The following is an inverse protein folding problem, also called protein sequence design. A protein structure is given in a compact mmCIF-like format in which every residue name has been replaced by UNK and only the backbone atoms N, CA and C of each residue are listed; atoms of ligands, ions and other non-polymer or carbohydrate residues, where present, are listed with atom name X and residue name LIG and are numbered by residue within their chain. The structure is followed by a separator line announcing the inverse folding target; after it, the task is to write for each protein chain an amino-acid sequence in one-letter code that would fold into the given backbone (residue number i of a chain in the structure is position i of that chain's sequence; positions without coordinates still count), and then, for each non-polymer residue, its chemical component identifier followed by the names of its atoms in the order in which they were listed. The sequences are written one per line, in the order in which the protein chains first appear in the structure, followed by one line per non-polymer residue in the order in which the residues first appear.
data_IF_918984624438
#
_entry.id   IF_918984624438
#
_cell.length_a   1.000
_cell.length_b   1.000
_cell.length_c   1.000
_cell.angle_alpha   90.00
_cell.angle_beta   90.00
_cell.angle_gamma   90.00
#
_symmetry.space_group_name_H-M   'P 1'
#
loop_
_entity.id
_entity.type
_entity.pdbx_description
1 polymer ?
#
# COMPACT_ATOMS: atom_id res chain seq x y z
N UNK A 1 -58.36 26.97 1.50
CA UNK A 1 -59.08 27.08 0.85
C UNK A 1 -60.83 26.85 1.41
N UNK A 2 -61.89 26.70 1.17
CA UNK A 2 -62.86 26.50 1.45
C UNK A 2 -63.33 24.78 1.69
N UNK A 3 -63.96 24.22 3.18
CA UNK A 3 -64.27 23.02 3.28
C UNK A 3 -64.99 22.38 2.17
N UNK A 4 -65.32 21.12 1.93
CA UNK A 4 -66.05 20.80 0.57
C UNK A 4 -67.59 20.42 1.73
N UNK A 5 -68.67 20.89 1.30
CA UNK A 5 -70.01 20.89 1.91
C UNK A 5 -70.43 20.10 0.89
N UNK A 6 -71.66 19.17 1.14
CA UNK A 6 -72.74 19.00 0.73
C UNK A 6 -73.79 19.05 0.95
N UNK A 7 -74.57 19.43 0.85
CA UNK A 7 -76.20 19.30 1.34
C UNK A 7 -77.06 18.41 -0.15
N UNK A 8 -78.05 17.85 0.49
CA UNK A 8 -78.94 17.03 -0.39
C UNK A 8 -80.57 18.15 -0.44
N UNK A 9 -80.28 18.57 -1.49
CA UNK A 9 -81.35 19.03 -2.63
C UNK A 9 -82.79 18.63 -2.72
N UNK A 10 -83.98 18.76 -1.50
CA UNK A 10 -85.30 18.63 -1.67
C UNK A 10 -86.28 18.95 -2.41
N UNK A 11 -85.47 20.17 -2.66
CA UNK A 11 -86.36 21.88 -3.41
C UNK A 11 -85.53 22.04 -3.75
N UNK A 12 -86.50 22.72 -5.08
CA UNK A 12 -85.85 24.26 -6.09
C UNK A 12 -85.08 25.83 -5.32
N UNK A 13 -85.59 25.90 -4.04
CA UNK A 13 -84.82 26.88 -3.82
C UNK A 13 -84.05 26.28 -2.63
N UNK A 14 -82.92 26.33 -2.35
CA UNK A 14 -81.82 26.14 -1.93
C UNK A 14 -80.79 26.70 -0.59
N UNK A 15 -81.71 27.94 -0.36
CA UNK A 15 -80.84 28.83 0.41
C UNK A 15 -79.44 29.60 0.52
N UNK A 16 -79.37 30.09 1.25
CA UNK A 16 -77.87 30.98 1.58
C UNK A 16 -76.54 29.56 1.75
N UNK A 17 -75.78 29.25 0.72
CA UNK A 17 -74.49 28.26 1.28
C UNK A 17 -73.63 29.22 2.16
N UNK A 18 -73.46 28.71 3.11
CA UNK A 18 -72.29 29.28 4.29
C UNK A 18 -71.12 28.57 4.03
N UNK A 19 -70.12 29.37 3.51
CA UNK A 19 -68.63 28.47 2.95
C UNK A 19 -67.61 28.39 4.55
N UNK A 20 -67.44 27.65 4.80
CA UNK A 20 -66.49 27.38 6.18
C UNK A 20 -64.56 28.22 5.55
N UNK A 21 -64.25 28.63 5.98
CA UNK A 21 -62.09 28.33 5.54
C UNK A 21 -62.20 27.13 5.87
N UNK A 22 -61.26 26.52 4.96
CA UNK A 22 -60.17 25.64 5.40
C UNK A 22 -58.87 25.74 5.25
N UNK A 23 -58.34 26.05 6.25
CA UNK A 23 -57.06 26.61 6.40
C UNK A 23 -55.90 25.59 5.96
N UNK A 24 -55.57 25.06 4.74
CA UNK A 24 -54.37 24.25 3.84
C UNK A 24 -53.10 24.92 5.08
N UNK A 25 -52.63 24.08 5.45
CA UNK A 25 -51.27 24.41 5.99
C UNK A 25 -50.54 23.73 4.96
N UNK A 26 -49.41 24.76 4.43
CA UNK A 26 -48.37 24.14 3.39
C UNK A 26 -47.34 23.36 4.00
N UNK A 27 -47.64 22.04 3.35
CA UNK A 27 -46.46 21.27 4.05
C UNK A 27 -45.54 22.06 4.52
N UNK A 28 -44.41 21.69 4.75
CA UNK A 28 -43.02 22.19 5.69
C UNK A 28 -42.03 22.15 4.31
N UNK A 29 -41.41 23.18 4.09
CA UNK A 29 -40.57 23.17 2.74
C UNK A 29 -39.27 23.16 3.43
N UNK A 30 -38.48 21.44 3.36
CA UNK A 30 -37.27 20.95 3.70
C UNK A 30 -36.75 21.16 2.91
N UNK A 31 -35.94 22.62 2.93
CA UNK A 31 -34.17 22.77 2.34
C UNK A 31 -33.53 21.56 2.91
N UNK A 32 -32.98 20.59 1.67
CA UNK A 32 -32.18 19.86 1.78
C UNK A 32 -30.77 20.61 1.21
N UNK A 33 -30.13 20.75 1.70
CA UNK A 33 -28.74 21.39 1.48
C UNK A 33 -27.78 19.77 0.99
N UNK A 34 -27.36 19.85 -0.20
CA UNK A 34 -26.17 18.88 -0.51
C UNK A 34 -24.65 18.83 0.17
N UNK A 35 -24.09 18.75 1.27
CA UNK A 35 -22.71 18.75 1.64
C UNK A 35 -21.83 18.88 0.17
N UNK A 36 -20.64 19.35 0.15
CA UNK A 36 -20.13 19.90 -0.65
C UNK A 36 -19.18 18.01 -0.83
N UNK A 37 -19.05 17.76 -1.90
CA UNK A 37 -18.48 16.41 -1.72
C UNK A 37 -17.25 16.25 -1.65
N UNK A 38 -16.40 17.44 -1.70
CA UNK A 38 -15.18 17.24 -0.99
C UNK A 38 -15.07 18.77 -0.10
N UNK A 39 -14.02 18.60 1.27
CA UNK A 39 -13.90 19.42 2.10
C UNK A 39 -12.60 19.45 2.54
N UNK A 40 -12.09 20.62 3.41
CA UNK A 40 -11.12 20.42 4.15
C UNK A 40 -11.12 20.05 5.52
N UNK A 41 -10.88 19.41 6.31
CA UNK A 41 -10.83 18.91 8.02
C UNK A 41 -9.72 18.94 8.35
N UNK A 42 -9.20 19.47 8.99
CA UNK A 42 -7.74 20.04 9.72
C UNK A 42 -6.91 20.19 8.53
N UNK A 43 -6.09 18.94 8.50
CA UNK A 43 -4.90 18.57 7.26
C UNK A 43 -5.04 18.04 6.15
N UNK A 44 -6.49 17.29 6.26
CA UNK A 44 -7.03 16.66 5.52
C UNK A 44 -8.16 17.41 4.43
N UNK A 45 -7.82 16.73 2.92
CA UNK A 45 -8.91 16.74 2.01
C UNK A 45 -10.07 15.44 1.99
N UNK A 46 -11.28 15.84 2.47
CA UNK A 46 -12.28 15.06 2.69
C UNK A 46 -13.12 15.13 1.88
N UNK A 47 -12.83 13.62 0.95
CA UNK A 47 -14.24 13.16 0.20
C UNK A 47 -14.84 12.71 0.57
N UNK A 48 -16.32 12.70 0.63
CA UNK A 48 -17.82 12.21 1.16
C UNK A 48 -17.66 11.28 0.11
N UNK A 49 -17.97 9.84 0.12
CA UNK A 49 -18.75 8.81 -1.22
C UNK A 49 -19.80 8.22 -0.73
N UNK A 50 -20.40 7.94 0.61
CA UNK A 50 -21.78 7.97 0.67
C UNK A 50 -22.83 8.98 0.20
N UNK A 51 -24.05 8.49 -0.45
CA UNK A 51 -24.82 9.66 -1.09
C UNK A 51 -24.69 10.40 -1.67
N UNK A 52 -23.23 9.96 -2.85
CA UNK A 52 -22.93 10.87 -4.14
C UNK A 52 -22.69 9.62 -5.16
N UNK A 53 -22.17 10.57 -6.44
CA UNK A 53 -22.40 9.73 -7.76
C UNK A 53 -20.65 8.72 -7.35
N UNK A 54 -19.88 8.79 -6.53
CA UNK A 54 -18.69 8.63 -6.37
C UNK A 54 -19.27 6.79 -5.48
N UNK A 55 -20.23 6.46 -4.98
CA UNK A 55 -20.43 5.49 -4.04
C UNK A 55 -21.08 4.17 -5.55
N UNK A 56 -21.39 5.00 -6.71
CA UNK A 56 -21.87 4.23 -8.19
C UNK A 56 -20.46 4.13 -8.81
N UNK A 57 -19.04 3.73 -8.37
CA UNK A 57 -17.77 3.72 -9.26
C UNK A 57 -17.38 2.83 -9.60
N UNK A 58 -18.06 1.52 -8.56
CA UNK A 58 -17.72 -0.14 -8.70
C UNK A 58 -16.55 -0.48 -7.50
N UNK A 59 -15.66 -0.07 -7.54
CA UNK A 59 -14.53 -0.36 -6.04
C UNK A 59 -13.64 0.98 -5.71
N UNK A 60 -13.29 1.05 -4.35
CA UNK A 60 -12.11 1.89 -3.76
C UNK A 60 -11.51 2.06 -5.11
N UNK A 61 -10.55 1.45 -5.76
CA UNK A 61 -9.67 1.68 -6.73
C UNK A 61 -10.45 2.86 -7.47
N UNK A 62 -11.74 2.76 -8.05
CA UNK A 62 -11.97 3.41 -8.89
C UNK A 62 -12.65 4.90 -8.23
N UNK A 63 -12.65 5.31 -6.60
CA UNK A 63 -12.97 5.95 -6.12
C UNK A 63 -12.52 6.97 -5.80
N UNK A 64 -10.86 6.14 -5.93
CA UNK A 64 -9.66 7.15 -5.12
C UNK A 64 -9.15 7.58 -6.66
N UNK A 65 -9.09 6.86 -7.93
CA UNK A 65 -8.80 7.34 -8.97
C UNK A 65 -9.77 8.84 -9.03
N UNK A 66 -11.31 9.49 -8.76
CA UNK A 66 -11.88 10.64 -8.74
C UNK A 66 -11.82 11.25 -7.41
N UNK A 67 -10.99 11.14 -6.40
CA UNK A 67 -10.99 11.86 -5.44
C UNK A 67 -9.44 13.23 -5.81
N UNK A 68 -9.76 14.69 -5.73
CA UNK A 68 -8.88 15.37 -6.19
C UNK A 68 -7.53 15.24 -5.30
N UNK A 69 -6.49 15.36 -6.11
CA UNK A 69 -5.04 15.29 -5.90
C UNK A 69 -3.98 13.69 -5.69
N UNK A 70 -5.20 13.04 -5.87
CA UNK A 70 -4.95 11.64 -6.53
C UNK A 70 -4.96 11.21 -8.14
N UNK A 71 -3.64 10.99 -8.62
CA UNK A 71 -3.54 10.63 -9.89
C UNK A 71 -3.36 8.71 -10.00
N UNK A 72 -4.36 7.67 -10.48
CA UNK A 72 -4.17 6.70 -10.43
C UNK A 72 -3.50 6.23 -12.22
N UNK A 73 -2.55 5.52 -12.08
CA UNK A 73 -1.53 5.03 -12.81
C UNK A 73 -1.55 3.31 -13.30
N UNK A 74 -2.66 2.48 -13.32
CA UNK A 74 -3.09 1.53 -13.78
C UNK A 74 -3.14 1.03 -12.27
N UNK A 75 -2.45 -0.25 -11.87
CA UNK A 75 -2.44 -0.39 -10.13
C UNK A 75 -1.63 0.42 -9.38
N UNK A 76 -1.45 1.78 -9.08
CA UNK A 76 -0.79 2.05 -8.73
C UNK A 76 -1.46 4.01 -8.54
N UNK A 77 -1.33 4.64 -7.38
CA UNK A 77 -1.73 6.01 -6.84
C UNK A 77 -0.66 6.84 -6.83
N UNK A 78 -0.76 8.12 -7.20
CA UNK A 78 0.53 9.03 -6.91
C UNK A 78 -0.45 10.13 -6.46
N UNK A 79 0.21 10.77 -5.28
CA UNK A 79 -0.57 11.88 -4.80
C UNK A 79 0.29 13.08 -5.21
N UNK A 80 -0.41 13.89 -5.93
CA UNK A 80 0.57 15.14 -7.40
C UNK A 80 1.28 15.66 -6.29
N UNK A 81 2.34 15.88 -6.74
CA UNK A 81 3.73 16.26 -5.85
C UNK A 81 4.25 15.64 -4.99
N UNK A 82 4.22 14.65 -4.22
CA UNK A 82 3.86 14.04 -3.43
C UNK A 82 4.91 12.66 -3.09
N UNK A 83 4.53 11.99 -4.34
CA UNK A 83 5.05 10.08 -4.86
C UNK A 83 3.72 9.85 -3.93
N UNK A 84 3.83 8.04 -3.90
CA UNK A 84 3.05 6.95 -3.72
C UNK A 84 2.72 7.23 -2.42
N UNK A 85 1.01 7.34 -1.96
CA UNK A 85 0.48 7.16 -0.47
C UNK A 85 0.79 6.26 0.25
N UNK A 86 0.88 6.52 1.54
CA UNK A 86 0.37 5.10 2.47
C UNK A 86 -1.00 5.19 2.42
N UNK A 87 -1.94 3.81 2.44
CA UNK A 87 -2.94 3.66 2.48
C UNK A 87 -3.84 3.13 3.90
N UNK A 88 -4.55 3.36 4.34
CA UNK A 88 -5.33 2.87 5.20
C UNK A 88 -6.94 2.62 4.81
N UNK A 89 -7.50 1.30 5.74
CA UNK A 89 -8.95 0.94 5.58
C UNK A 89 -8.97 1.18 6.76
N UNK A 90 -10.17 1.56 7.79
CA UNK A 90 -10.44 1.76 8.81
C UNK A 90 -9.69 1.91 9.75
N UNK A 91 -8.36 2.56 9.53
CA UNK A 91 -7.14 2.55 10.61
C UNK A 91 -6.46 1.50 10.27
N UNK A 92 -6.28 0.54 9.90
CA UNK A 92 -5.34 -0.91 9.41
C UNK A 92 -4.87 -0.67 7.75
N UNK A 93 -3.28 -0.48 8.02
CA UNK A 93 -2.42 -0.65 6.48
C UNK A 93 -3.02 -1.31 5.73
N UNK A 94 -3.02 -0.72 4.56
CA UNK A 94 -3.10 -1.88 3.15
C UNK A 94 -2.00 -2.13 2.30
N UNK A 95 -1.31 -3.38 2.72
CA UNK A 95 -0.27 -4.16 2.88
C UNK A 95 -0.49 -4.43 1.03
N UNK A 96 -1.80 -4.94 0.41
CA UNK A 96 -2.30 -5.55 -0.42
C UNK A 96 -3.29 -4.49 -1.37
N UNK A 97 -2.49 -4.25 -2.33
CA UNK A 97 -3.47 -3.16 -3.42
C UNK A 97 -4.60 -3.67 -3.90
N UNK A 98 -4.75 -5.07 -3.78
CA UNK A 98 -5.87 -5.89 -4.09
C UNK A 98 -7.36 -6.07 -3.12
N UNK A 99 -7.22 -5.86 -2.03
CA UNK A 99 -8.06 -5.03 -0.82
C UNK A 99 -8.87 -3.75 -1.06
N UNK A 100 -8.33 -3.01 -2.11
CA UNK A 100 -8.77 -1.77 -3.18
C UNK A 100 -10.08 -2.19 -3.79
N UNK A 101 -9.65 -2.92 -4.79
CA UNK A 101 -10.51 -3.74 -5.98
C UNK A 101 -11.65 -4.13 -5.24
N UNK A 102 -11.69 -5.20 -4.13
CA UNK A 102 -12.28 -6.02 -3.38
C UNK A 102 -13.30 -4.78 -2.74
N UNK A 103 -13.00 -3.57 -2.15
CA UNK A 103 -13.11 -2.76 -1.29
C UNK A 103 -14.63 -2.30 -2.04
N UNK A 104 -16.10 -2.61 -2.80
CA UNK A 104 -17.28 -1.80 -3.03
C UNK A 104 -17.19 -0.74 -2.42
N UNK A 105 -17.26 0.52 -3.66
CA UNK A 105 -17.65 1.92 -3.38
C UNK A 105 -18.91 2.21 -2.94
N UNK A 106 -19.77 1.88 -2.73
CA UNK A 106 -20.64 1.55 -1.89
C UNK A 106 -20.79 1.42 -0.52
N UNK A 107 -19.72 0.77 0.08
CA UNK A 107 -19.04 0.35 1.29
C UNK A 107 -18.05 1.84 1.83
N UNK A 108 -18.20 2.75 1.27
CA UNK A 108 -17.30 4.06 1.63
C UNK A 108 -17.83 4.89 1.95
N UNK A 109 -17.38 5.51 3.42
CA UNK A 109 -18.25 6.29 3.75
C UNK A 109 -17.33 8.02 3.42
N UNK A 110 -16.20 7.91 3.37
CA UNK A 110 -15.53 8.61 3.27
C UNK A 110 -13.87 8.83 2.54
N UNK A 111 -13.32 9.38 2.26
CA UNK A 111 -11.65 9.06 2.03
C UNK A 111 -11.24 10.56 2.38
N UNK A 112 -9.86 10.10 3.01
CA UNK A 112 -9.14 11.69 3.39
C UNK A 112 -8.26 11.46 2.55
N UNK A 113 -7.54 12.47 2.18
CA UNK A 113 -6.34 12.55 1.85
C UNK A 113 -5.53 14.01 2.17
N UNK A 114 -4.42 13.45 2.94
CA UNK A 114 -3.24 14.09 4.11
C UNK A 114 -2.31 14.15 3.21
N UNK A 115 -2.02 15.04 2.64
CA UNK A 115 -0.90 15.50 1.51
C UNK A 115 0.59 16.42 2.46
N UNK A 116 0.49 16.08 3.61
CA UNK A 116 1.70 16.56 5.12
C UNK A 116 1.13 16.06 6.32
N UNK A 117 1.96 14.81 6.02
CA UNK A 117 1.40 13.77 7.49
C UNK A 117 2.08 14.62 8.87
N UNK A 118 1.35 14.06 9.41
CA UNK A 118 2.03 15.30 10.88
C UNK A 118 2.95 13.86 11.53
N UNK A 119 3.44 14.44 12.87
CA UNK A 119 4.40 13.24 13.63
C UNK A 119 4.26 12.11 13.65
N UNK A 120 3.28 11.92 13.62
CA UNK A 120 2.47 10.33 14.11
C UNK A 120 2.72 9.05 12.74
N UNK A 121 3.28 9.85 11.69
CA UNK A 121 3.59 8.94 10.41
C UNK A 121 5.02 8.68 10.48
N UNK A 122 5.65 7.95 9.85
CA UNK A 122 6.96 7.40 9.61
C UNK A 122 7.69 8.66 8.59
N UNK A 123 8.87 9.05 8.88
CA UNK A 123 9.82 10.63 8.28
C UNK A 123 9.53 10.11 6.81
N UNK A 124 9.49 8.75 6.22
CA UNK A 124 9.43 8.72 4.85
C UNK A 124 8.68 8.69 3.75
N UNK A 125 6.79 8.98 4.51
CA UNK A 125 5.87 9.17 4.14
C UNK A 125 5.41 10.25 3.72
N UNK A 126 5.11 10.40 2.62
CA UNK A 126 5.11 12.14 1.73
C UNK A 126 3.65 12.38 1.73
N UNK A 127 2.61 10.93 1.79
CA UNK A 127 1.01 11.39 1.68
C UNK A 127 0.45 10.16 2.54
N UNK A 128 -0.90 10.53 2.61
CA UNK A 128 -1.59 9.36 3.62
C UNK A 128 -3.12 9.28 2.82
N UNK A 129 -3.60 8.27 2.33
CA UNK A 129 -5.07 8.06 2.46
C UNK A 129 -5.74 7.13 3.52
N UNK A 130 -6.69 7.90 4.04
CA UNK A 130 -8.07 6.88 4.79
C UNK A 130 -8.91 6.92 4.14
N UNK A 131 -9.63 5.25 4.04
CA UNK A 131 -10.85 5.28 3.70
C UNK A 131 -11.49 4.54 4.89
N UNK A 132 -12.64 5.21 5.15
CA UNK A 132 -13.66 5.45 6.49
C UNK A 132 -14.63 4.43 5.57
N UNK A 133 -14.93 3.26 5.60
CA UNK A 133 -16.06 2.34 5.50
C UNK A 133 -17.16 2.82 6.19
N UNK A 134 -18.56 2.44 5.63
CA UNK A 134 -19.78 1.90 6.76
C UNK A 134 -19.80 0.95 7.10
N UNK A 135 -20.70 1.06 8.16
CA UNK A 135 -20.67 -0.52 8.65
C UNK A 135 -21.55 -1.18 8.32
N UNK A 136 -21.42 -2.65 7.23
CA UNK A 136 -21.97 -3.09 6.54
C UNK A 136 -22.98 -4.15 7.14
N UNK A 137 -24.35 -3.76 6.55
CA UNK A 137 -25.59 -3.73 7.42
C UNK A 137 -25.79 -5.52 6.69
N UNK A 138 -26.20 -5.97 7.39
CA UNK A 138 -26.54 -7.73 7.12
C UNK A 138 -26.08 -8.84 8.27
N UNK A 139 -26.30 -9.85 8.52
CA UNK A 139 -25.80 -10.73 8.89
C UNK A 139 -25.96 -12.43 8.59
N UNK A 140 -25.48 -12.82 8.56
CA UNK A 140 -25.45 -13.86 7.69
C UNK A 140 -23.84 -14.10 6.73
N UNK A 141 -24.33 -15.15 5.93
CA UNK A 141 -22.96 -15.64 5.08
C UNK A 141 -22.68 -14.43 3.86
N UNK A 142 -22.10 -14.85 3.36
CA UNK A 142 -21.22 -13.71 2.07
C UNK A 142 -20.47 -14.83 1.93
N UNK A 143 -20.72 -14.97 0.44
CA UNK A 143 -19.91 -15.70 -0.59
C UNK A 143 -19.88 -14.72 -2.10
N UNK A 144 -18.45 -14.68 -2.01
CA UNK A 144 -18.14 -14.36 -3.81
C UNK A 144 -16.84 -14.90 -4.50
N UNK A 145 -17.67 -15.09 -5.44
CA UNK A 145 -15.94 -16.28 -6.17
C UNK A 145 -16.28 -15.73 -7.53
N UNK A 146 -15.05 -15.00 -8.25
CA UNK A 146 -14.73 -14.42 -9.32
C UNK A 146 -13.76 -15.46 -10.25
N UNK A 147 -13.98 -15.80 -11.34
CA UNK A 147 -13.01 -16.51 -12.03
C UNK A 147 -12.99 -15.59 -13.31
N UNK A 148 -11.68 -15.54 -13.63
CA UNK A 148 -11.31 -14.37 -14.98
C UNK A 148 -10.33 -15.19 -16.06
N UNK A 149 -10.38 -15.12 -17.27
CA UNK A 149 -9.97 -15.91 -18.64
C UNK A 149 -9.41 -14.97 -19.21
N UNK A 150 -7.70 -15.12 -18.90
CA UNK A 150 -7.01 -13.79 -20.15
C UNK A 150 -6.74 -14.66 -21.31
N UNK A 151 -6.92 -14.40 -22.60
CA UNK A 151 -6.18 -15.13 -23.67
C UNK A 151 -4.84 -14.12 -24.71
N UNK A 152 -4.07 -14.32 -24.26
CA UNK A 152 -2.79 -13.59 -25.26
C UNK A 152 -2.15 -14.90 -25.97
N UNK A 153 -0.42 -14.59 -25.72
CA UNK A 153 0.52 -15.94 -26.35
C UNK A 153 -0.35 -16.57 -25.78
N UNK A 154 -0.43 -16.99 -24.81
CA UNK A 154 -0.51 -17.89 -23.45
C UNK A 154 -2.27 -18.03 -22.67
N UNK A 155 -2.32 -18.55 -22.30
CA UNK A 155 -3.48 -18.65 -21.38
C UNK A 155 -3.56 -18.32 -19.99
N UNK A 156 -3.72 -17.41 -19.50
CA UNK A 156 -3.88 -16.61 -18.09
C UNK A 156 -4.95 -16.74 -17.22
N UNK A 157 -4.97 -17.46 -16.17
CA UNK A 157 -6.36 -17.92 -15.31
C UNK A 157 -6.28 -17.12 -13.81
N UNK A 158 -7.06 -16.44 -13.42
CA UNK A 158 -7.30 -16.12 -12.24
C UNK A 158 -8.24 -16.44 -11.05
N UNK A 159 -8.42 -16.90 -10.46
CA UNK A 159 -9.58 -17.63 -9.28
C UNK A 159 -9.59 -17.15 -8.20
N UNK A 160 -10.30 -16.77 -7.17
CA UNK A 160 -10.64 -16.03 -6.09
C UNK A 160 -11.96 -16.58 -5.86
N UNK A 161 -11.68 -17.06 -4.38
CA UNK A 161 -13.27 -17.25 -3.50
C UNK A 161 -13.33 -16.47 -2.25
N UNK A 162 -13.77 -15.68 -2.10
CA UNK A 162 -14.32 -15.14 -0.81
C UNK A 162 -15.24 -15.82 -0.41
N UNK A 163 -15.33 -15.77 1.14
CA UNK A 163 -16.69 -16.17 2.51
C UNK A 163 -16.33 -15.13 3.23
N UNK A 164 -17.46 -15.04 4.10
CA UNK A 164 -17.64 -13.64 4.96
C UNK A 164 -18.61 -14.58 6.07
N UNK A 165 -18.71 -14.24 6.89
CA UNK A 165 -19.87 -13.95 8.27
C UNK A 165 -19.96 -12.92 9.13
N UNK A 166 -20.93 -12.32 9.29
CA UNK A 166 -21.17 -11.52 9.90
C UNK A 166 -22.50 -11.89 11.31
N UNK A 167 -22.51 -11.38 12.34
CA UNK A 167 -23.65 -11.57 13.19
C UNK A 167 -22.68 -10.59 14.41
N UNK A 168 -24.06 -9.74 14.63
CA UNK A 168 -23.56 -9.09 16.19
C UNK A 168 -21.92 -8.36 16.21
N UNK A 169 -21.73 -7.25 15.33
CA UNK A 169 -20.45 -7.22 14.97
C UNK A 169 -19.19 -7.54 14.87
N UNK A 170 -19.84 -8.94 15.14
CA UNK A 170 -18.41 -9.92 14.46
C UNK A 170 -18.51 -9.78 13.13
N UNK A 171 -17.24 -9.88 12.64
CA UNK A 171 -17.35 -9.95 10.69
C UNK A 171 -15.63 -11.51 10.54
N UNK A 172 -15.95 -12.52 10.24
CA UNK A 172 -14.81 -13.22 10.03
C UNK A 172 -14.67 -13.15 7.90
N UNK A 173 -13.69 -13.16 7.98
CA UNK A 173 -13.71 -13.48 6.32
C UNK A 173 -12.44 -14.84 6.00
N UNK A 174 -12.18 -15.08 5.07
CA UNK A 174 -11.37 -15.97 4.37
C UNK A 174 -11.71 -15.66 3.16
N UNK A 175 -10.36 -15.72 2.01
CA UNK A 175 -10.17 -15.57 1.11
C UNK A 175 -8.80 -16.28 0.30
N UNK A 176 -9.53 -17.26 -0.83
CA UNK A 176 -7.92 -17.92 -1.32
C UNK A 176 -8.06 -17.43 -3.18
N UNK A 177 -6.99 -17.05 -3.43
CA UNK A 177 -7.10 -16.51 -4.77
C UNK A 177 -5.32 -17.39 -5.40
N UNK A 178 -5.68 -17.83 -6.36
CA UNK A 178 -4.80 -18.75 -7.77
C UNK A 178 -5.01 -17.57 -8.89
N UNK A 179 -3.63 -17.46 -8.94
CA UNK A 179 -2.98 -16.81 -10.21
C UNK A 179 -2.03 -18.17 -11.06
N UNK A 180 -2.75 -18.32 -12.18
CA UNK A 180 -1.73 -18.39 -13.29
C UNK A 180 -1.45 -17.89 -14.46
N UNK A 181 0.29 -16.70 -14.33
CA UNK A 181 0.51 -15.97 -15.65
C UNK A 181 1.69 -16.54 -16.13
N UNK A 182 1.77 -16.90 -17.22
CA UNK A 182 2.72 -16.86 -18.06
C UNK A 182 3.30 -15.56 -18.66
N UNK A 183 4.99 -15.59 -17.92
CA UNK A 183 5.33 -13.86 -18.31
C UNK A 183 6.47 -14.10 -19.28
N UNK A 184 6.52 -13.68 -20.56
CA UNK A 184 7.57 -13.24 -21.49
C UNK A 184 7.94 -12.18 -21.96
N UNK A 185 9.25 -12.23 -21.44
CA UNK A 185 9.60 -10.83 -21.94
C UNK A 185 10.69 -10.95 -22.98
N UNK A 186 10.67 -9.44 -23.76
CA UNK A 186 11.89 -9.63 -24.60
C UNK A 186 13.18 -8.10 -24.25
N UNK A 187 13.35 -8.01 -24.09
CA UNK A 187 14.75 -6.89 -23.59
C UNK A 187 15.81 -6.71 -24.16
N UNK A 188 16.04 -5.31 -25.15
CA UNK A 188 16.81 -4.80 -26.07
C UNK A 188 17.92 -3.56 -24.60
N UNK A 189 18.97 -4.30 -24.62
CA UNK A 189 19.67 -3.21 -24.11
C UNK A 189 20.78 -2.44 -24.52
N UNK A 190 20.99 -1.47 -24.90
CA UNK A 190 22.46 -1.01 -25.58
C UNK A 190 23.13 0.32 -24.20
N UNK A 191 24.57 -0.30 -23.95
CA UNK A 191 25.33 0.54 -23.48
C UNK A 191 26.53 1.18 -23.94
N UNK A 192 26.99 1.98 -23.97
CA UNK A 192 27.96 2.73 -24.00
C UNK A 192 29.12 3.00 -23.11
N UNK A 193 29.89 2.41 -22.95
CA UNK A 193 31.04 3.23 -21.62
C UNK A 193 32.12 3.86 -22.65
N UNK A 194 31.84 4.92 -21.92
CA UNK A 194 33.20 5.93 -22.62
C UNK A 194 34.46 5.42 -21.59
N UNK A 195 35.61 5.80 -21.98
CA UNK A 195 37.02 5.80 -20.78
C UNK A 195 38.08 5.99 -21.98
N UNK A 196 39.19 5.42 -21.67
CA UNK A 196 40.03 5.68 -22.36
C UNK A 196 40.04 5.02 -23.89
N UNK A 197 39.06 3.94 -24.08
CA UNK A 197 38.38 3.36 -24.73
C UNK A 197 37.00 3.49 -25.02
N UNK A 198 36.25 3.17 -26.06
CA UNK A 198 34.80 2.91 -26.09
C UNK A 198 34.51 1.59 -26.09
N UNK A 199 33.84 1.39 -25.30
CA UNK A 199 33.20 -0.24 -25.32
C UNK A 199 31.48 0.05 -24.78
N UNK A 200 31.06 -0.86 -26.39
CA UNK A 200 29.57 -0.96 -26.68
C UNK A 200 28.92 -2.12 -26.36
N UNK A 201 27.94 -2.28 -25.62
CA UNK A 201 27.91 -3.72 -25.33
C UNK A 201 25.72 -3.61 -25.86
N UNK A 202 25.98 -4.52 -27.10
CA UNK A 202 24.32 -4.64 -27.21
C UNK A 202 23.61 -5.96 -26.95
N UNK A 203 23.19 -6.39 -25.62
CA UNK A 203 22.33 -7.23 -25.63
C UNK A 203 20.98 -7.34 -25.28
N UNK A 204 20.57 -8.76 -26.53
CA UNK A 204 19.02 -9.29 -26.30
C UNK A 204 19.08 -10.39 -25.37
N UNK A 205 17.97 -10.44 -24.39
CA UNK A 205 17.90 -11.01 -23.52
C UNK A 205 15.93 -11.56 -23.71
N UNK A 206 15.99 -12.80 -23.62
CA UNK A 206 14.47 -13.25 -23.63
C UNK A 206 14.58 -14.01 -22.20
N UNK A 207 13.40 -13.23 -21.55
CA UNK A 207 13.23 -14.22 -20.09
C UNK A 207 12.05 -14.68 -20.57
N UNK A 208 11.46 -16.05 -19.90
CA UNK A 208 10.25 -16.91 -19.79
C UNK A 208 10.17 -16.86 -18.26
N UNK A 209 9.23 -16.93 -17.77
CA UNK A 209 8.55 -17.91 -17.05
C UNK A 209 7.37 -18.30 -16.70
N UNK A 210 6.69 -19.56 -15.92
CA UNK A 210 5.78 -20.00 -15.76
C UNK A 210 5.17 -20.17 -14.36
N UNK A 211 4.90 -18.91 -13.74
CA UNK A 211 4.96 -18.46 -12.06
C UNK A 211 3.38 -18.74 -11.95
N UNK A 212 2.96 -19.78 -10.73
CA UNK A 212 2.01 -19.62 -10.53
C UNK A 212 2.10 -18.75 -9.19
N UNK A 213 0.80 -17.77 -8.82
CA UNK A 213 0.69 -17.39 -7.19
C UNK A 213 -0.34 -18.31 -6.47
N UNK A 214 -0.28 -18.10 -5.32
CA UNK A 214 -1.13 -18.17 -4.62
C UNK A 214 -0.92 -17.36 -3.00
N UNK A 215 -2.38 -17.06 -2.70
CA UNK A 215 -3.09 -16.32 -2.03
C UNK A 215 -4.11 -16.47 -0.90
N UNK A 216 -3.72 -16.73 0.47
CA UNK A 216 -4.69 -16.98 1.41
C UNK A 216 -4.78 -16.23 2.58
N UNK A 217 -5.99 -15.47 2.43
CA UNK A 217 -6.20 -14.20 3.95
C UNK A 217 -7.67 -15.19 4.59
N UNK A 218 -7.21 -15.28 6.25
CA UNK A 218 -8.26 -15.56 7.15
C UNK A 218 -7.84 -14.42 8.03
N UNK A 219 -9.23 -13.97 8.42
CA UNK A 219 -9.27 -13.33 9.90
C UNK A 219 -10.71 -12.76 10.40
N UNK A 220 -10.59 -11.77 11.29
CA UNK A 220 -11.77 -11.91 12.10
C UNK A 220 -12.06 -10.11 12.55
N UNK A 221 -12.82 -9.34 12.83
CA UNK A 221 -12.94 -8.22 13.09
C UNK A 221 -14.07 -8.40 13.84
N UNK A 222 -14.10 -7.46 15.17
CA UNK A 222 -15.01 -7.46 16.55
C UNK A 222 -15.16 -6.21 16.80
N UNK A 223 -16.64 -5.19 16.37
CA UNK A 223 -17.04 -4.23 16.72
C UNK A 223 -17.46 -3.96 17.84
N UNK A 224 -16.88 -3.60 19.32
CA UNK A 224 -17.74 -3.91 20.20
C UNK A 224 -18.79 -3.22 19.91
N UNK A 225 -18.69 -1.40 19.64
CA UNK A 225 -19.36 -0.74 19.29
C UNK A 225 -19.34 0.19 18.36
N UNK A 226 -19.53 1.69 17.87
CA UNK A 226 -19.49 2.34 16.91
C UNK A 226 -18.18 3.18 16.95
N UNK A 227 -17.98 2.88 17.76
CA UNK A 227 -16.26 3.81 18.66
C UNK A 227 -15.32 2.46 18.58
N UNK A 228 -15.48 1.14 19.31
CA UNK A 228 -14.17 0.21 19.22
C UNK A 228 -14.31 -0.43 18.94
N UNK A 229 -13.35 -1.15 17.98
CA UNK A 229 -12.79 -2.32 17.14
C UNK A 229 -11.56 -2.92 17.26
N UNK A 230 -11.74 -4.51 17.32
CA UNK A 230 -10.60 -5.31 17.22
C UNK A 230 -10.48 -6.06 15.70
N UNK A 231 -9.12 -6.24 15.66
CA UNK A 231 -9.23 -7.34 14.52
C UNK A 231 -7.85 -8.38 14.28
N UNK A 232 -7.55 -8.74 13.86
CA UNK A 232 -6.36 -9.85 13.30
C UNK A 232 -6.48 -10.38 12.29
N UNK A 233 -5.66 -10.43 11.05
CA UNK A 233 -5.51 -10.87 9.75
C UNK A 233 -4.01 -11.84 9.52
N UNK A 234 -4.31 -13.04 9.63
CA UNK A 234 -3.69 -13.80 8.60
C UNK A 234 -3.54 -13.94 7.40
N UNK A 235 -2.35 -13.66 6.50
CA UNK A 235 -2.01 -13.72 5.22
C UNK A 235 -1.07 -14.50 5.30
N UNK A 236 -1.06 -15.70 3.65
CA UNK A 236 -0.49 -16.43 3.71
C UNK A 236 -0.25 -16.35 1.72
N UNK A 237 0.82 -15.90 1.12
CA UNK A 237 1.77 -15.34 -0.08
C UNK A 237 2.14 -15.97 -0.95
N UNK A 238 2.81 -16.13 -2.22
CA UNK A 238 3.88 -16.76 -2.58
C UNK A 238 3.78 -17.81 -3.83
N UNK A 239 4.84 -17.64 -5.07
CA UNK A 239 4.63 -18.49 -5.72
C UNK A 239 4.83 -19.74 -5.38
N UNK A 240 4.73 -20.89 -5.47
CA UNK A 240 5.31 -22.31 -5.22
C UNK A 240 6.73 -22.62 -6.15
N UNK A 241 7.56 -23.62 -5.85
CA UNK A 241 8.32 -23.39 -6.67
C UNK A 241 8.31 -23.33 -8.15
N UNK A 242 9.00 -22.97 -9.05
CA UNK A 242 9.03 -22.61 -10.69
C UNK A 242 10.03 -22.24 -11.25
N UNK A 243 10.49 -22.61 -12.19
CA UNK A 243 11.22 -22.77 -13.11
C UNK A 243 11.32 -21.42 -14.24
N UNK A 244 12.77 -20.41 -14.06
CA UNK A 244 12.92 -19.26 -15.64
C UNK A 244 13.85 -19.48 -16.07
N UNK A 245 13.95 -19.23 -17.50
CA UNK A 245 14.74 -19.21 -18.32
C UNK A 245 14.75 -18.08 -19.11
N UNK A 246 15.93 -17.83 -19.11
CA UNK A 246 16.86 -16.49 -19.60
C UNK A 246 18.04 -16.61 -20.82
N UNK A 247 17.85 -16.20 -21.84
CA UNK A 247 18.44 -16.37 -22.87
C UNK A 247 19.01 -15.11 -23.41
N UNK A 248 20.22 -14.61 -23.26
CA UNK A 248 20.68 -13.32 -23.76
C UNK A 248 21.70 -13.78 -24.77
N UNK A 249 21.77 -12.77 -25.90
CA UNK A 249 22.87 -12.85 -27.38
C UNK A 249 23.66 -11.55 -26.54
N UNK A 250 24.72 -11.22 -26.37
CA UNK A 250 25.69 -10.00 -26.57
C UNK A 250 26.53 -10.38 -27.56
N UNK A 251 26.28 -8.72 -28.10
CA UNK A 251 27.35 -8.42 -29.05
C UNK A 251 28.27 -7.26 -28.30
N UNK A 252 29.82 -7.43 -28.34
CA UNK A 252 30.31 -6.15 -27.41
C UNK A 252 31.71 -6.32 -28.46
N UNK A 253 31.82 -4.54 -28.71
CA UNK A 253 32.59 -3.96 -29.62
C UNK A 253 33.31 -2.70 -28.65
N UNK A 254 34.63 -2.88 -29.17
CA UNK A 254 35.92 -1.97 -28.67
C UNK A 254 35.86 -1.02 -29.94
N UNK A 255 35.63 -0.02 -29.94
CA UNK A 255 36.31 1.28 -30.49
C UNK A 255 36.11 1.20 -31.91
N UNK A 256 34.62 0.79 -31.72
CA UNK A 256 33.96 0.61 -33.12
C UNK A 256 33.95 -0.63 -33.57
N UNK A 257 34.86 -1.77 -33.33
CA UNK A 257 35.33 -3.40 -34.11
C UNK A 257 34.49 -4.13 -33.29
N UNK A 258 33.94 -5.19 -33.39
CA UNK A 258 33.61 -6.14 -32.40
C UNK A 258 34.45 -7.15 -31.80
N UNK A 259 34.52 -7.01 -30.38
CA UNK A 259 35.10 -8.01 -29.36
C UNK A 259 35.09 -8.97 -29.69
N UNK A 260 33.91 -9.21 -29.12
CA UNK A 260 33.24 -10.55 -28.74
C UNK A 260 31.49 -10.61 -29.07
N UNK A 261 31.40 -11.95 -29.23
CA UNK A 261 29.63 -12.45 -29.11
C UNK A 261 29.80 -13.67 -28.25
N UNK A 262 28.80 -12.89 -27.05
CA UNK A 262 28.79 -13.91 -25.89
C UNK A 262 27.10 -14.73 -26.39
N UNK A 263 27.14 -16.00 -26.80
CA UNK A 263 25.76 -16.46 -26.51
C UNK A 263 25.50 -17.28 -24.91
N UNK A 264 24.46 -16.46 -23.66
CA UNK A 264 24.02 -17.29 -22.51
C UNK A 264 22.87 -17.65 -22.46
N UNK A 265 22.56 -18.67 -21.37
CA UNK A 265 21.57 -19.34 -21.50
C UNK A 265 21.74 -19.79 -19.99
N UNK A 266 21.15 -18.86 -19.03
CA UNK A 266 20.58 -19.57 -17.18
C UNK A 266 19.16 -20.39 -17.29
N UNK A 267 19.43 -21.53 -16.74
CA UNK A 267 17.78 -22.08 -16.09
C UNK A 267 18.20 -22.08 -14.49
N UNK A 268 17.52 -21.18 -13.88
CA UNK A 268 16.89 -20.43 -12.77
C UNK A 268 15.88 -21.73 -11.88
N UNK A 269 16.05 -22.77 -11.03
CA UNK A 269 14.92 -22.99 -10.17
C UNK A 269 14.76 -22.41 -8.74
N UNK A 270 13.49 -21.76 -8.53
CA UNK A 270 13.16 -21.06 -7.01
C UNK A 270 12.55 -21.77 -6.40
N UNK A 271 12.95 -22.11 -5.37
CA UNK A 271 11.63 -22.25 -4.15
C UNK A 271 11.68 -21.49 -3.07
N UNK A 272 10.45 -20.57 -3.33
CA UNK A 272 9.72 -19.64 -2.31
C UNK A 272 9.52 -20.03 -1.41
N UNK A 273 9.34 -19.81 -0.23
CA UNK A 273 9.08 -20.05 0.96
C UNK A 273 7.68 -18.80 1.20
N UNK A 274 6.51 -19.87 1.55
CA UNK A 274 5.48 -19.07 1.19
C UNK A 274 5.41 -17.80 2.17
N UNK A 275 5.28 -16.63 2.20
CA UNK A 275 5.13 -15.29 3.22
C UNK A 275 3.92 -15.47 3.91
N UNK A 276 4.46 -15.48 5.31
CA UNK A 276 3.67 -15.39 6.02
C UNK A 276 3.31 -13.87 6.39
N UNK A 277 2.69 -13.06 6.66
CA UNK A 277 2.06 -12.07 7.49
C UNK A 277 0.94 -12.27 8.54
N UNK A 278 1.20 -11.43 9.43
CA UNK A 278 0.06 -11.45 10.74
C UNK A 278 -0.03 -10.10 10.74
N UNK A 279 -1.10 -9.31 10.76
CA UNK A 279 -1.53 -8.10 10.78
C UNK A 279 -2.58 -8.43 12.88
N UNK A 280 -2.55 -7.69 13.69
CA UNK A 280 -3.73 -7.23 14.99
C UNK A 280 -3.61 -5.71 14.81
N UNK A 281 -4.69 -5.65 14.92
CA UNK A 281 -5.27 -4.40 15.66
C UNK A 281 -6.38 -3.61 16.24
N UNK A 282 -5.98 -2.65 17.24
CA UNK A 282 -7.69 -2.25 18.18
C UNK A 282 -7.46 -0.65 17.70
N UNK A 283 -8.49 -0.12 17.50
CA UNK A 283 -8.82 1.23 17.40
C UNK A 283 -9.79 1.18 18.02
N UNK A 284 -10.39 2.43 18.60
CA UNK A 284 -11.31 2.94 19.72
C UNK A 284 -11.22 3.82 20.37
N UNK A 285 -12.19 4.35 21.22
CA UNK A 285 -12.22 5.17 22.16
C UNK A 285 -12.98 4.76 23.93
N UNK A 286 -11.95 5.01 24.90
CA UNK A 286 -12.14 4.63 26.31
C UNK A 286 -12.73 6.50 26.66
N UNK A 287 -13.61 6.78 27.34
CA UNK A 287 -13.84 8.11 27.58
C UNK A 287 -13.90 9.16 26.25
N UNK A 288 -12.48 9.89 26.48
CA UNK A 288 -12.14 11.08 25.97
C UNK A 288 -10.56 10.54 25.08
N UNK A 289 -10.42 9.46 25.41
CA UNK A 289 -8.89 8.80 24.63
C UNK A 289 -9.25 8.19 23.37
N UNK A 290 -8.84 8.47 23.05
CA UNK A 290 -8.86 7.60 21.73
C UNK A 290 -7.56 6.59 21.36
N UNK A 291 -7.31 5.87 21.10
CA UNK A 291 -6.39 4.70 20.98
C UNK A 291 -6.36 4.21 19.47
N UNK A 292 -5.15 4.24 19.12
CA UNK A 292 -5.17 3.57 17.63
C UNK A 292 -3.52 2.46 18.43
N UNK A 293 -3.88 1.27 18.03
CA UNK A 293 -3.17 0.29 18.08
C UNK A 293 -2.91 -0.97 16.66
N UNK A 294 -1.48 -1.09 16.74
CA UNK A 294 -1.29 -1.88 15.09
C UNK A 294 0.04 -2.71 15.65
N UNK A 295 -0.02 -3.92 15.15
CA UNK A 295 1.03 -4.75 15.45
C UNK A 295 1.16 -5.60 13.95
N UNK A 296 2.36 -5.85 13.61
CA UNK A 296 2.59 -6.69 12.17
C UNK A 296 3.90 -7.52 12.78
N UNK A 297 3.91 -8.93 11.60
CA UNK A 297 4.71 -9.50 11.94
C UNK A 297 4.79 -9.86 10.54
N UNK A 298 5.93 -10.31 9.85
CA UNK A 298 5.69 -11.17 8.40
C UNK A 298 6.63 -11.77 8.14
N UNK A 299 7.25 -12.64 7.51
CA UNK A 299 8.13 -13.60 7.10
C UNK A 299 8.47 -13.61 5.46
N UNK A 300 9.46 -14.07 5.02
CA UNK A 300 9.42 -14.43 4.02
C UNK A 300 10.91 -15.30 3.52
N UNK A 301 11.39 -15.74 2.37
CA UNK A 301 12.71 -16.48 2.30
C UNK A 301 12.67 -17.29 0.58
N UNK A 302 13.85 -17.36 0.26
CA UNK A 302 13.83 -18.05 -1.20
C UNK A 302 14.78 -19.18 -0.90
N UNK A 303 15.30 -20.11 -2.03
CA UNK A 303 16.42 -20.79 -2.43
C UNK A 303 16.03 -20.62 -3.97
N UNK A 304 16.92 -20.05 -4.73
CA UNK A 304 17.58 -19.98 -6.04
C UNK A 304 18.49 -21.06 -6.21
N UNK A 305 18.35 -21.52 -7.48
CA UNK A 305 19.44 -22.27 -7.74
C UNK A 305 19.76 -21.64 -9.32
N UNK A 306 20.95 -21.38 -10.05
CA UNK A 306 21.17 -20.55 -11.30
C UNK A 306 22.31 -21.67 -11.70
N UNK A 307 21.62 -21.99 -13.02
CA UNK A 307 22.61 -22.90 -13.63
C UNK A 307 23.11 -21.92 -15.62
N UNK A 308 24.54 -21.09 -15.71
CA UNK A 308 24.43 -20.61 -16.33
C UNK A 308 25.71 -20.91 -17.45
N UNK A 309 25.25 -21.34 -18.46
CA UNK A 309 25.99 -21.54 -19.49
C UNK A 309 26.03 -20.48 -20.62
N UNK A 310 27.68 -20.09 -20.52
CA UNK A 310 28.62 -19.02 -21.67
C UNK A 310 29.18 -19.54 -22.64
N UNK A 311 28.83 -19.28 -23.93
CA UNK A 311 29.53 -19.60 -25.36
C UNK A 311 30.40 -18.18 -25.33
N UNK A 312 31.10 -18.11 -25.92
CA UNK A 312 31.93 -17.23 -26.24
C UNK A 312 32.67 -17.31 -27.83
N UNK A 313 32.95 -16.54 -28.67
CA UNK A 313 33.35 -16.59 -29.99
C UNK A 313 35.27 -16.53 -29.79
N UNK A 314 35.67 -15.65 -29.14
CA UNK A 314 36.65 -14.89 -28.91
C UNK A 314 37.67 -15.80 -27.58
N UNK A 315 37.42 -16.51 -26.56
CA UNK A 315 37.36 -16.91 -25.09
C UNK A 315 37.20 -18.52 -25.22
N UNK A 316 37.37 -18.69 -23.84
CA UNK A 316 37.07 -19.94 -23.50
C UNK A 316 35.38 -19.66 -23.10
N UNK A 317 34.69 -20.84 -23.27
CA UNK A 317 33.05 -20.96 -22.43
C UNK A 317 33.77 -20.89 -21.07
N UNK A 318 32.27 -20.38 -20.17
CA UNK A 318 31.64 -20.10 -18.48
C UNK A 318 30.82 -21.07 -18.82
N UNK A 319 31.24 -22.34 -17.18
CA UNK A 319 29.60 -22.81 -16.95
C UNK A 319 29.82 -21.97 -15.50
N UNK A 320 28.81 -21.54 -14.93
CA UNK A 320 28.49 -20.97 -13.78
C UNK A 320 27.44 -21.18 -12.64
N UNK A 321 27.56 -21.62 -11.68
CA UNK A 321 26.81 -22.20 -10.95
C UNK A 321 26.54 -21.20 -9.47
N UNK A 322 25.38 -20.65 -9.75
CA UNK A 322 25.21 -19.76 -8.34
C UNK A 322 23.86 -20.16 -7.65
N UNK A 323 23.78 -20.34 -6.23
CA UNK A 323 22.82 -20.61 -5.24
C UNK A 323 22.57 -19.39 -4.50
N UNK A 324 21.52 -18.95 -4.31
CA UNK A 324 20.69 -17.77 -3.39
C UNK A 324 20.16 -18.13 -2.59
N UNK A 325 20.08 -18.12 -0.97
CA UNK A 325 19.26 -18.70 0.08
C UNK A 325 19.28 -17.37 0.87
N UNK A 326 18.08 -16.70 1.06
CA UNK A 326 17.67 -15.43 1.30
C UNK A 326 16.57 -16.11 2.69
N UNK A 327 16.39 -15.18 4.26
CA UNK A 327 15.48 -15.46 4.54
C UNK A 327 15.31 -13.52 5.48
N UNK A 328 13.89 -13.03 5.60
CA UNK A 328 13.64 -12.40 5.94
C UNK A 328 12.70 -12.35 6.98
N UNK A 329 12.50 -11.62 8.13
CA UNK A 329 11.90 -11.37 9.20
C UNK A 329 11.55 -10.01 9.66
N UNK A 330 10.57 -9.66 9.55
CA UNK A 330 9.89 -8.29 10.66
C UNK A 330 8.85 -8.22 11.69
N UNK A 331 9.25 -7.93 12.86
CA UNK A 331 8.20 -7.44 13.76
C UNK A 331 7.80 -5.92 13.73
N UNK A 332 7.13 -5.28 14.02
CA UNK A 332 6.33 -4.05 13.92
C UNK A 332 5.05 -3.82 14.74
N UNK A 333 5.45 -2.51 16.12
CA UNK A 333 4.00 -2.33 16.35
C UNK A 333 3.98 -1.12 16.42
N UNK A 334 2.89 -0.50 17.33
CA UNK A 334 2.97 0.94 16.80
C UNK A 334 1.51 1.44 17.77
N UNK A 335 1.36 2.13 18.57
CA UNK A 335 0.50 3.08 19.65
C UNK A 335 0.74 4.65 19.45
N UNK A 336 -0.65 5.12 19.04
CA UNK A 336 -1.47 6.27 19.51
C UNK A 336 -2.31 6.55 19.92
N UNK A 337 -1.98 7.40 20.72
CA UNK A 337 -3.20 7.72 22.27
C UNK A 337 -3.20 9.46 21.70
N UNK A 338 -4.08 9.42 21.49
CA UNK A 338 -4.97 10.98 21.07
C UNK A 338 -6.18 11.94 22.78
N UNK A 339 -6.01 12.65 22.84
CA UNK A 339 -7.02 13.02 23.92
C UNK A 339 -6.89 14.24 24.39
N UNK A 340 -7.80 15.10 24.16
CA UNK A 340 -8.39 16.84 24.35
C UNK A 340 -8.20 16.99 25.76
N UNK A 341 -6.95 17.87 25.10
CA UNK A 341 -6.51 18.81 26.05
C UNK A 341 -6.59 20.25 25.24
N UNK A 342 -6.82 21.39 26.58
CA UNK A 342 -6.90 22.69 26.21
C UNK A 342 -7.47 23.16 24.81
N UNK A 343 -8.73 23.15 24.80
CA UNK A 343 -9.68 23.02 23.14
C UNK A 343 -8.82 22.27 22.08
N UNK A 344 -8.11 21.88 22.47
CA UNK A 344 -7.18 20.61 21.29
C UNK A 344 -7.72 19.38 21.48
N UNK A 345 -6.67 18.63 20.64
CA UNK A 345 -6.25 17.58 20.62
C UNK A 345 -4.54 17.24 20.56
N UNK A 346 -4.51 16.98 21.82
CA UNK A 346 -3.15 15.72 21.78
C UNK A 346 -2.76 14.42 21.70
N UNK A 347 -1.76 14.35 21.22
CA UNK A 347 -1.92 12.77 20.86
C UNK A 347 -0.06 12.61 20.77
N UNK A 348 0.32 11.26 21.58
CA UNK A 348 1.66 10.66 21.77
C UNK A 348 1.77 9.69 21.28
N UNK A 349 2.71 8.85 20.85
CA UNK A 349 3.03 7.88 20.53
C UNK A 349 4.98 7.63 20.62
N UNK A 350 4.16 5.91 19.76
CA UNK A 350 5.35 5.45 19.96
C UNK A 350 5.36 4.15 18.90
N UNK A 351 6.55 3.89 17.76
CA UNK A 351 6.71 3.16 16.73
C UNK A 351 8.22 2.23 17.09
N UNK A 352 7.85 0.59 17.04
CA UNK A 352 8.86 -0.55 17.22
C UNK A 352 8.70 -1.16 15.94
N UNK A 353 10.26 -1.32 15.32
CA UNK A 353 10.66 -2.05 14.12
C UNK A 353 11.43 -3.02 14.58
N UNK A 354 11.64 -4.08 14.24
CA UNK A 354 12.90 -4.98 14.00
C UNK A 354 12.75 -5.77 12.96
N UNK A 355 13.54 -5.94 11.87
CA UNK A 355 13.65 -6.31 10.73
C UNK A 355 15.30 -7.57 11.07
N UNK A 356 15.45 -8.90 11.16
CA UNK A 356 16.03 -10.01 10.32
C UNK A 356 16.35 -10.45 9.27
N UNK A 357 17.43 -9.57 8.13
CA UNK A 357 17.41 -10.99 7.04
C UNK A 357 18.79 -11.01 7.10
N UNK A 358 19.06 -12.49 6.53
CA UNK A 358 19.89 -13.57 5.92
C UNK A 358 19.89 -13.30 4.21
N UNK A 359 21.00 -13.21 3.91
CA UNK A 359 21.54 -13.10 2.35
C UNK A 359 22.40 -13.84 2.30
N UNK A 360 22.50 -15.10 1.73
CA UNK A 360 23.64 -15.80 1.16
C UNK A 360 23.64 -16.60 0.04
N UNK A 361 24.75 -15.62 -0.58
CA UNK A 361 24.91 -16.20 -1.88
C UNK A 361 26.48 -17.07 -2.85
N UNK A 362 26.49 -17.81 -3.00
CA UNK A 362 27.61 -18.96 -3.38
C UNK A 362 27.89 -18.92 -5.04
N UNK A 363 29.22 -18.92 -5.04
CA UNK A 363 29.42 -18.94 -6.65
C UNK A 363 30.57 -20.05 -7.19
N UNK A 364 30.28 -21.13 -7.32
CA UNK A 364 30.86 -22.73 -6.99
C UNK A 364 31.81 -22.09 -7.51
N UNK A 365 32.28 -21.82 -8.69
CA UNK A 365 33.33 -21.36 -9.69
C UNK A 365 34.19 -20.88 -8.96
N UNK A 366 33.74 -19.38 -8.45
CA UNK A 366 34.37 -18.27 -7.71
C UNK A 366 34.96 -16.84 -9.12
N UNK A 367 33.86 -17.44 -10.57
CA UNK A 367 33.63 -16.17 -11.29
C UNK A 367 33.20 -14.66 -10.07
N UNK A 368 32.55 -14.77 -8.97
CA UNK A 368 31.63 -13.74 -8.81
C UNK A 368 32.21 -13.85 -7.29
N UNK A 369 32.34 -13.08 -6.53
CA UNK A 369 32.44 -13.49 -4.94
C UNK A 369 31.25 -13.72 -4.23
N UNK A 370 31.30 -15.23 -3.85
CA UNK A 370 30.27 -15.69 -2.36
C UNK A 370 30.19 -15.09 -1.64
N UNK A 371 29.14 -14.58 -0.85
CA UNK A 371 29.05 -13.66 0.37
C UNK A 371 27.94 -14.59 1.31
N UNK A 372 28.26 -14.82 2.40
CA UNK A 372 27.38 -14.58 3.59
C UNK A 372 27.11 -13.52 4.14
N UNK A 373 25.78 -12.77 4.49
CA UNK A 373 25.72 -11.56 5.28
C UNK A 373 24.34 -11.64 5.48
N UNK A 374 24.54 -11.11 7.10
CA UNK A 374 23.04 -10.92 8.01
C UNK A 374 22.89 -9.72 8.39
N UNK A 375 21.65 -9.28 8.37
CA UNK A 375 21.51 -7.75 9.33
C UNK A 375 20.49 -7.72 9.89
N UNK A 376 20.66 -6.83 10.98
CA UNK A 376 19.43 -6.80 11.98
C UNK A 376 19.33 -5.21 12.05
N UNK A 377 18.25 -4.60 12.14
CA UNK A 377 17.90 -3.66 12.13
C UNK A 377 16.64 -3.30 13.52
N UNK A 378 16.94 -2.28 13.87
CA UNK A 378 15.84 -1.99 15.18
C UNK A 378 15.93 -0.59 15.16
N UNK A 379 14.25 -0.10 15.11
CA UNK A 379 14.24 1.07 15.14
C UNK A 379 13.24 1.65 16.52
N UNK A 380 13.49 2.63 17.23
CA UNK A 380 12.61 2.64 18.13
C UNK A 380 12.14 4.37 18.12
N UNK A 381 10.69 4.65 17.81
CA UNK A 381 10.21 6.29 17.73
C UNK A 381 9.55 6.64 18.55
N UNK A 382 9.32 8.04 19.19
CA UNK A 382 8.40 8.29 20.23
C UNK A 382 8.04 9.57 18.99
N UNK A 383 6.41 10.24 19.31
CA UNK A 383 6.26 11.53 18.43
C UNK A 383 5.12 11.97 19.46
N UNK A 384 4.90 12.97 19.34
CA UNK A 384 4.18 13.99 20.08
C UNK A 384 3.60 14.98 19.01
N UNK A 385 2.28 14.98 19.30
CA UNK A 385 1.57 16.53 18.00
C UNK A 385 0.13 16.70 18.86
N UNK A 386 -0.26 18.38 18.59
CA UNK A 386 -1.09 18.87 19.07
C UNK A 386 -1.24 19.52 18.12
N UNK A 387 -2.96 19.62 17.97
CA UNK A 387 -3.60 20.32 16.80
C UNK A 387 -4.94 20.97 17.26
N UNK A 388 -4.97 22.16 17.16
CA UNK A 388 -6.20 23.11 17.77
C UNK A 388 -6.52 24.03 16.25
N UNK A 389 -7.72 24.30 16.57
CA UNK A 389 -8.63 25.45 15.92
C UNK A 389 -8.59 26.48 17.03
N UNK A 390 -8.56 27.20 16.10
CA UNK A 390 -9.17 28.88 16.74
C UNK A 390 -9.29 29.62 15.32
N UNK A 391 -9.82 31.16 15.88
CA UNK A 391 -10.51 31.75 14.96
C UNK A 391 -10.13 32.56 13.42
N UNK A 392 -8.42 32.49 13.51
CA UNK A 392 -8.10 32.52 12.95
C UNK A 392 -7.24 31.10 11.51
N UNK A 393 -7.78 30.09 12.31
CA UNK A 393 -7.54 28.82 11.31
C UNK A 393 -7.08 27.69 12.18
N UNK A 394 -6.88 26.58 11.77
CA UNK A 394 -6.29 25.04 12.31
C UNK A 394 -4.60 25.10 12.42
N UNK A 395 -4.22 25.28 13.62
CA UNK A 395 -2.75 24.69 13.47
C UNK A 395 -2.43 23.65 14.36
N UNK A 396 -1.50 22.91 13.66
CA UNK A 396 -1.26 21.44 14.33
C UNK A 396 0.76 21.71 14.38
N UNK A 397 1.15 21.15 15.45
CA UNK A 397 2.57 21.51 15.72
C UNK A 397 3.21 20.24 16.23
N UNK A 398 3.85 19.44 16.27
CA UNK A 398 4.33 17.77 16.12
C UNK A 398 5.90 17.53 15.79
N UNK A 399 6.29 16.77 16.62
CA UNK A 399 7.70 16.26 16.34
C UNK A 399 7.87 14.58 16.76
N UNK A 400 8.74 14.35 16.09
CA UNK A 400 9.62 12.39 16.00
C UNK A 400 10.81 12.38 16.25
N UNK A 401 10.92 11.59 17.07
CA UNK A 401 12.47 10.96 17.24
C UNK A 401 12.30 10.00 16.96
N UNK A 402 13.24 9.41 16.31
CA UNK A 402 13.50 8.15 15.72
C UNK A 402 14.87 8.02 16.11
N UNK A 403 15.07 6.79 16.96
CA UNK A 403 16.57 6.36 16.95
C UNK A 403 16.74 4.78 16.14
N UNK A 404 17.38 4.41 15.17
CA UNK A 404 17.96 3.53 14.76
C UNK A 404 19.37 2.85 14.70
N UNK A 405 19.16 1.44 15.01
CA UNK A 405 20.37 0.86 15.09
C UNK A 405 20.87 -0.15 14.04
N UNK A 406 21.52 -0.06 13.39
CA UNK A 406 21.73 -1.05 11.91
C UNK A 406 22.84 -1.87 12.56
N UNK A 407 23.04 -3.25 12.28
CA UNK A 407 24.06 -4.22 12.66
C UNK A 407 24.38 -5.11 11.52
N UNK A 408 25.54 -4.75 10.62
CA UNK A 408 25.90 -5.62 9.67
C UNK A 408 26.82 -6.47 10.17
N UNK A 409 26.91 -8.12 9.82
CA UNK A 409 27.16 -8.93 9.75
C UNK A 409 27.97 -9.33 8.30
N UNK A 410 29.13 -10.03 8.17
CA UNK A 410 29.61 -10.74 6.64
C UNK A 410 30.22 -11.77 7.21
N UNK A 411 29.93 -13.12 6.91
CA UNK A 411 30.65 -14.16 7.50
C UNK A 411 30.56 -14.49 9.05
N UNK A 412 29.19 -13.91 9.43
CA UNK A 412 29.05 -14.45 10.88
C UNK A 412 29.37 -13.18 11.64
N UNK A 413 30.68 -12.14 11.05
CA UNK A 413 31.67 -11.26 11.94
C UNK A 413 31.19 -9.92 11.85
N UNK A 414 30.63 -9.57 12.63
CA UNK A 414 30.19 -7.71 12.64
C UNK A 414 31.10 -6.88 12.56
N UNK A 415 30.55 -6.12 11.65
CA UNK A 415 31.57 -5.34 10.87
C UNK A 415 31.50 -3.64 11.01
N UNK A 416 32.10 -3.38 12.24
CA UNK A 416 31.84 -1.92 12.78
C UNK A 416 31.27 -0.68 11.60
N UNK A 417 32.20 -0.63 10.66
CA UNK A 417 32.02 0.23 10.04
C UNK A 417 30.96 0.19 8.74
N UNK A 418 30.42 -0.72 8.68
CA UNK A 418 29.10 -1.24 7.89
C UNK A 418 27.69 -0.55 8.85
N UNK A 419 28.12 -0.91 10.51
CA UNK A 419 27.10 -1.10 11.03
C UNK A 419 27.09 0.78 11.63
N UNK A 420 25.76 1.06 12.00
CA UNK A 420 25.27 2.35 12.06
C UNK A 420 24.10 2.34 13.20
N UNK A 421 24.00 3.67 13.90
CA UNK A 421 23.03 4.17 14.41
C UNK A 421 23.05 5.11 13.62
N UNK A 422 21.50 5.83 14.37
CA UNK A 422 21.05 7.48 13.98
C UNK A 422 20.01 7.91 14.85
N UNK A 423 20.49 8.91 15.10
CA UNK A 423 19.50 9.88 16.13
C UNK A 423 18.88 10.79 15.47
N UNK A 424 17.76 11.01 14.89
CA UNK A 424 16.82 11.86 14.10
C UNK A 424 15.94 12.43 14.44
N UNK A 425 15.54 13.86 14.39
CA UNK A 425 14.17 14.31 14.75
C UNK A 425 13.64 15.07 13.85
N UNK A 426 12.41 15.16 13.16
CA UNK A 426 11.58 15.12 12.64
C UNK A 426 10.64 16.27 12.93
N UNK A 427 10.91 17.74 13.15
CA UNK A 427 9.87 18.51 13.17
C UNK A 427 8.66 18.61 11.98
N UNK A 428 6.78 18.92 12.87
CA UNK A 428 6.24 18.95 11.77
C UNK A 428 5.40 20.35 12.12
N UNK A 429 5.11 20.97 11.58
CA UNK A 429 4.82 22.78 11.65
C UNK A 429 3.22 22.53 10.49
N UNK A 430 2.30 23.14 10.84
CA UNK A 430 1.14 23.45 9.55
C UNK A 430 0.22 24.17 10.16
N UNK A 431 -0.22 25.31 9.32
CA UNK A 431 -1.43 26.06 9.52
C UNK A 431 -2.24 26.22 8.24
N UNK A 432 -3.50 25.94 8.53
CA UNK A 432 -4.70 26.01 7.43
C UNK A 432 -5.50 26.77 7.74
N UNK A 433 -5.88 27.99 6.90
CA UNK A 433 -7.24 28.83 7.32
C UNK A 433 -7.81 29.28 5.92
N UNK A 434 -8.83 30.10 5.87
CA UNK A 434 -9.75 30.68 5.10
C UNK A 434 -9.87 32.07 4.57
N UNK A 435 -9.44 32.45 3.72
CA UNK A 435 -9.30 34.06 3.55
C UNK A 435 -10.53 34.52 2.50
N UNK A 436 -11.35 35.02 2.65
CA UNK A 436 -12.77 34.55 1.80
C UNK A 436 -13.14 33.25 1.75
N UNK A 437 -13.38 33.29 -0.11
CA UNK A 437 -13.44 32.25 -0.65
C UNK A 437 -11.98 31.16 -0.61
N UNK A 438 -11.36 32.10 -0.57
CA UNK A 438 -9.90 30.68 -0.67
C UNK A 438 -9.80 29.92 0.23
N UNK A 439 -9.34 28.92 0.39
CA UNK A 439 -8.23 28.12 1.14
C UNK A 439 -7.16 28.13 1.25
N UNK A 440 -6.28 28.11 2.62
CA UNK A 440 -4.82 28.70 2.12
C UNK A 440 -4.20 27.76 3.64
N UNK A 441 -3.05 26.92 2.91
CA UNK A 441 -2.36 26.17 3.69
C UNK A 441 -0.90 26.10 3.79
N UNK A 442 0.12 26.52 5.01
CA UNK A 442 1.04 26.29 4.66
C UNK A 442 1.97 25.50 5.71
N UNK A 443 2.84 24.72 5.37
CA UNK A 443 3.10 23.48 6.75
C UNK A 443 5.10 23.33 6.09
N UNK A 444 5.96 23.10 6.95
CA UNK A 444 7.05 22.65 7.14
C UNK A 444 7.28 21.27 7.69
N UNK A 445 7.58 20.59 7.19
CA UNK A 445 7.90 19.03 7.70
C UNK A 445 9.37 18.71 7.07
N UNK A 446 10.59 17.77 8.19
CA UNK A 446 11.32 17.24 7.54
C UNK A 446 10.75 15.77 7.38
N UNK A 447 12.03 15.58 6.41
CA UNK A 447 11.26 13.74 6.03
C UNK A 447 12.76 13.19 5.63
N UNK A 448 12.25 12.13 5.10
CA UNK A 448 14.19 11.02 5.16
C UNK A 448 13.79 10.09 4.15
N UNK A 449 14.35 9.84 3.44
CA UNK A 449 14.42 8.53 2.17
C UNK A 449 15.48 7.23 2.67
N UNK A 450 15.18 6.32 2.97
CA UNK A 450 15.95 5.21 3.38
C UNK A 450 16.16 4.03 2.16
N UNK A 451 17.38 3.60 1.93
CA UNK A 451 17.74 2.74 1.10
C UNK A 451 16.41 1.40 1.05
N UNK A 452 16.34 0.76 0.13
CA UNK A 452 15.73 -0.73 0.32
C UNK A 452 16.67 -1.29 0.61
N UNK A 453 16.39 -2.90 1.15
CA UNK A 453 17.25 -3.63 1.38
C UNK A 453 17.82 -4.76 0.13
N UNK A 454 17.31 -4.33 -0.94
CA UNK A 454 18.18 -4.59 -1.88
C UNK A 454 19.19 -4.00 -2.58
N UNK A 455 19.30 -2.68 -2.26
CA UNK A 455 20.42 -1.68 -2.35
C UNK A 455 21.37 -1.86 -1.00
N UNK A 456 21.06 -2.74 -0.08
CA UNK A 456 22.10 -3.30 0.91
C UNK A 456 22.10 -4.62 0.89
N UNK A 457 22.20 -5.28 -0.38
CA UNK A 457 22.62 -6.33 -0.64
C UNK A 457 23.98 -6.44 -1.08
N UNK A 458 25.02 -6.83 -0.42
CA UNK A 458 26.20 -7.31 -1.14
C UNK A 458 26.58 -8.49 -2.16
N UNK A 459 25.36 -9.22 -2.35
CA UNK A 459 25.10 -10.56 -3.67
C UNK A 459 25.74 -10.20 -4.80
N UNK A 460 26.64 -10.69 -5.24
CA UNK A 460 27.12 -10.01 -6.70
C UNK A 460 26.66 -11.07 -7.80
N UNK A 461 25.58 -11.00 -8.56
CA UNK A 461 24.84 -11.56 -9.71
C UNK A 461 25.80 -11.63 -11.02
N UNK A 462 25.97 -12.86 -11.07
CA UNK A 462 26.38 -13.43 -12.89
C UNK A 462 25.78 -12.35 -13.58
N UNK A 463 25.83 -11.86 -14.47
CA UNK A 463 25.01 -11.92 -15.79
C UNK A 463 26.13 -12.39 -16.95
N UNK A 464 26.80 -11.99 -17.14
CA UNK A 464 27.82 -12.12 -18.52
C UNK A 464 29.54 -11.94 -17.53
N UNK A 465 30.31 -12.14 -18.81
CA UNK A 465 31.66 -12.13 -18.61
C UNK A 465 32.03 -10.77 -18.34
N UNK A 466 31.50 -9.55 -19.26
CA UNK A 466 31.14 -7.94 -19.17
C UNK A 466 30.36 -7.80 -17.90
N UNK A 467 29.46 -8.18 -17.72
CA UNK A 467 28.23 -7.50 -16.95
C UNK A 467 28.00 -8.59 -14.93
N UNK A 468 28.50 -7.77 -14.19
CA UNK A 468 27.90 -8.53 -13.34
C UNK A 468 26.86 -7.22 -12.49
N UNK A 469 25.94 -7.68 -11.23
CA UNK A 469 25.27 -6.74 -10.80
C UNK A 469 25.46 -6.73 -9.48
N UNK A 470 25.29 -6.06 -8.45
CA UNK A 470 25.16 -5.43 -7.47
C UNK A 470 24.60 -4.84 -6.22
N UNK A 471 24.14 -4.76 -5.73
CA UNK A 471 23.20 -4.02 -4.72
C UNK A 471 23.60 -2.86 -4.50
#
# INVERSE_FOLDING_TARGET
GYATTYKECKDRNIGTILLHSDTQLLGEVVVKGNLPVTRMKGDALVTSVQNSVLAKAGSANDVLGKVPGILKDKDSFEVFGKGTPLIYINGREVRDKSELEQLSSEDIKHVELITNPGARYDATVNAVVRIQTIRRTGDGFGFNLNSSYYQSENVDLVEQADVNYRHNGLDMFAMFRYDKMEFRERTNVHQTLISKKQLDLENQLKYNDNKQWLRGNIGMNYMFDENNSIGIKYSIQGSPRYDSKLYTTSKVSLDGKVFDRLQNFTSSETDNELNHQLNAYYTGRVGNLEIDFNADYYQSGYLQEDITGEESEEQEDRDVHAASDVANNLAAAKLVLSYPVWKGKFSVGGEWTYTHRKDNYLNVENYVPSSNSKMNEMNITAFAEYSRSISIGDFILGARYEQIKFDYYKDDLHIDDQSRSYDNIYPNVSFNTRIGKVKTQISYTVKTQRPSYRLLSNSSLYIDRFSIQQG
#
